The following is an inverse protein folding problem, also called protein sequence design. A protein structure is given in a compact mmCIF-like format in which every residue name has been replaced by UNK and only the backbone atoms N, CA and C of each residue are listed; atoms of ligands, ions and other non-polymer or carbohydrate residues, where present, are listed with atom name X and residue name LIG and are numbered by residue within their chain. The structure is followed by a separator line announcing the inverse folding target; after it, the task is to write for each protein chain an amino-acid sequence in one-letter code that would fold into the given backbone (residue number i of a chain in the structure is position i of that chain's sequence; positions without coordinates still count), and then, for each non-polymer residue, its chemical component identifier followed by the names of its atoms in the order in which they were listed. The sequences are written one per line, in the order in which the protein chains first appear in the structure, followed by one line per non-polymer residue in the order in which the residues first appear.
data_IF_525942458281
#
_entry.id   IF_525942458281
#
_cell.length_a   1.000
_cell.length_b   1.000
_cell.length_c   1.000
_cell.angle_alpha   90.00
_cell.angle_beta   90.00
_cell.angle_gamma   90.00
#
_symmetry.space_group_name_H-M   'P 1'
#
loop_
_entity.id
_entity.type
_entity.pdbx_description
1 polymer ?
#
# COMPACT_ATOMS: atom_id res chain seq x y z
N UNK A 1 -4.74 54.79 24.23
CA UNK A 1 -5.77 55.47 24.87
C UNK A 1 -6.65 55.90 23.22
N UNK A 2 -7.85 55.19 23.29
CA UNK A 2 -8.71 55.60 24.23
C UNK A 2 -9.77 53.92 24.84
N UNK A 3 -11.22 54.82 24.86
CA UNK A 3 -11.59 54.11 26.25
C UNK A 3 -12.92 53.40 25.71
N UNK A 4 -13.51 51.80 26.68
CA UNK A 4 -14.00 51.07 26.15
C UNK A 4 -15.30 51.75 26.34
N UNK A 5 -16.61 50.92 25.26
CA UNK A 5 -17.54 50.48 26.35
C UNK A 5 -18.54 49.21 25.48
N UNK A 6 -18.66 48.32 26.37
CA UNK A 6 -19.20 46.92 26.43
C UNK A 6 -20.93 46.84 26.33
N UNK A 7 -21.70 46.47 25.56
CA UNK A 7 -23.44 46.37 25.69
C UNK A 7 -23.58 44.69 25.30
N UNK A 8 -24.02 43.78 25.80
CA UNK A 8 -24.01 42.57 25.71
C UNK A 8 -26.11 42.06 25.95
N UNK A 9 -25.92 40.95 25.07
CA UNK A 9 -27.52 40.26 25.72
C UNK A 9 -27.79 38.87 25.02
N UNK A 10 -27.90 37.89 26.12
CA UNK A 10 -27.68 36.38 25.81
C UNK A 10 -29.38 36.12 25.89
N UNK A 11 -30.17 35.64 25.21
CA UNK A 11 -31.65 35.99 25.16
C UNK A 11 -31.68 34.50 24.44
N UNK A 12 -31.48 33.37 24.22
CA UNK A 12 -32.22 32.02 25.05
C UNK A 12 -33.30 31.31 24.59
N UNK A 13 -34.12 30.02 24.24
CA UNK A 13 -34.91 29.25 24.67
C UNK A 13 -36.45 29.90 23.31
N UNK A 14 -36.57 28.39 22.69
CA UNK A 14 -37.32 27.76 23.04
C UNK A 14 -38.27 26.81 21.69
N UNK A 15 -38.16 25.54 21.89
CA UNK A 15 -38.60 24.64 21.19
C UNK A 15 -40.27 24.99 21.14
N UNK A 16 -40.72 23.82 20.36
CA UNK A 16 -42.15 23.28 19.97
C UNK A 16 -42.51 22.12 19.22
N UNK A 17 -43.13 21.17 19.37
CA UNK A 17 -43.57 20.43 18.07
C UNK A 17 -44.99 20.61 17.81
N UNK A 18 -45.41 20.02 16.55
CA UNK A 18 -46.96 19.41 16.53
C UNK A 18 -46.67 18.37 15.04
N UNK A 19 -47.47 17.87 15.85
CA UNK A 19 -48.08 16.19 14.90
C UNK A 19 -49.50 15.80 14.63
N UNK A 20 -49.88 15.66 13.43
CA UNK A 20 -51.22 14.96 13.68
C UNK A 20 -50.98 13.79 12.67
N UNK A 21 -52.06 12.66 13.06
CA UNK A 21 -52.05 11.20 12.09
C UNK A 21 -53.12 11.03 12.77
N UNK A 22 -52.85 9.87 11.16
CA UNK A 22 -54.21 8.42 11.58
C UNK A 22 -54.26 7.65 9.81
N UNK A 23 -53.48 6.21 10.18
CA UNK A 23 -54.17 5.17 10.82
C UNK A 23 -55.75 5.12 9.61
N UNK A 24 -55.77 3.43 9.28
CA UNK A 24 -55.65 2.59 9.48
C UNK A 24 -55.61 1.56 7.87
N UNK A 25 -54.20 0.25 7.68
CA UNK A 25 -54.81 -0.91 7.26
C UNK A 25 -54.18 -1.86 7.33
N UNK A 26 -53.49 -3.26 8.22
CA UNK A 26 -53.12 -3.99 7.64
C UNK A 26 -53.49 -5.18 6.30
N UNK A 27 -53.25 -5.48 5.47
CA UNK A 27 -53.35 -6.67 5.10
C UNK A 27 -51.92 -7.71 4.82
N UNK A 28 -51.92 -8.34 5.25
CA UNK A 28 -50.53 -9.35 5.01
C UNK A 28 -50.06 -9.89 3.74
N UNK A 29 -49.24 -9.94 2.91
CA UNK A 29 -48.57 -11.06 1.98
C UNK A 29 -47.09 -11.40 2.64
N UNK A 30 -46.96 -12.47 2.57
CA UNK A 30 -45.95 -13.31 2.96
C UNK A 30 -44.74 -13.63 1.55
N UNK A 31 -43.67 -12.41 1.35
CA UNK A 31 -42.59 -12.31 0.52
C UNK A 31 -41.79 -13.30 1.79
N UNK A 32 -41.17 -14.34 1.10
CA UNK A 32 -40.35 -15.01 1.51
C UNK A 32 -39.17 -14.85 1.11
N UNK A 33 -38.46 -13.92 1.83
CA UNK A 33 -37.17 -13.48 0.98
C UNK A 33 -35.89 -14.69 1.32
N UNK A 34 -35.60 -15.02 -0.18
CA UNK A 34 -34.39 -15.62 0.64
C UNK A 34 -33.57 -15.51 0.41
N UNK A 35 -33.17 -15.32 1.80
CA UNK A 35 -31.95 -15.23 1.62
C UNK A 35 -30.80 -16.29 1.37
N UNK A 36 -29.92 -15.47 0.79
CA UNK A 36 -28.77 -16.65 -0.42
C UNK A 36 -27.77 -16.62 1.10
N UNK A 37 -27.74 -17.25 1.87
CA UNK A 37 -26.53 -17.41 3.24
C UNK A 37 -25.05 -18.06 2.38
N UNK A 38 -24.71 -16.90 1.07
CA UNK A 38 -23.69 -17.22 0.54
C UNK A 38 -22.78 -16.32 0.19
N UNK A 39 -22.62 -14.67 1.16
CA UNK A 39 -21.82 -14.14 1.60
C UNK A 39 -21.38 -14.57 2.58
N UNK A 40 -21.10 -15.75 2.52
CA UNK A 40 -19.51 -16.57 4.21
C UNK A 40 -18.20 -15.62 2.92
N UNK A 41 -18.17 -14.73 3.29
CA UNK A 41 -16.89 -14.17 3.18
C UNK A 41 -15.82 -14.88 3.95
N UNK A 42 -15.15 -15.61 2.69
CA UNK A 42 -13.77 -16.82 3.04
C UNK A 42 -12.86 -15.94 3.82
N UNK A 43 -12.66 -16.19 4.97
CA UNK A 43 -12.22 -15.33 6.15
C UNK A 43 -10.72 -16.50 6.54
N UNK A 44 -10.52 -17.24 5.86
CA UNK A 44 -9.21 -18.01 5.58
C UNK A 44 -8.58 -18.21 3.82
N UNK A 45 -8.78 -17.12 3.13
CA UNK A 45 -8.32 -16.65 1.75
C UNK A 45 -6.39 -16.83 2.02
N UNK A 46 -6.23 -18.09 1.85
CA UNK A 46 -4.66 -18.02 2.31
C UNK A 46 -3.63 -17.56 2.04
N UNK A 47 -3.13 -16.69 2.31
CA UNK A 47 -2.20 -16.23 1.70
C UNK A 47 -0.43 -17.03 1.73
N UNK A 48 -0.79 -17.26 0.94
CA UNK A 48 0.64 -17.92 0.50
C UNK A 48 2.18 -16.76 0.13
N UNK A 49 2.79 -17.26 1.12
CA UNK A 49 4.23 -16.68 0.65
C UNK A 49 5.11 -17.13 0.43
N UNK A 50 6.21 -16.89 -0.45
CA UNK A 50 7.48 -17.44 -1.54
C UNK A 50 8.37 -16.48 -1.29
N UNK A 51 9.65 -16.88 -1.51
CA UNK A 51 10.46 -16.20 -2.06
C UNK A 51 10.45 -16.75 -3.52
N UNK A 52 10.41 -15.57 -4.69
CA UNK A 52 10.87 -15.59 -6.15
C UNK A 52 11.82 -15.02 -6.56
N UNK A 53 12.56 -16.26 -7.51
CA UNK A 53 14.19 -15.29 -8.42
C UNK A 53 13.48 -15.20 -9.77
N UNK A 54 13.40 -13.89 -10.11
CA UNK A 54 13.63 -13.60 -11.66
C UNK A 54 14.71 -13.90 -12.33
N UNK A 55 14.10 -13.93 -13.86
CA UNK A 55 15.98 -14.12 -14.59
C UNK A 55 16.88 -13.69 -14.82
N UNK A 56 16.82 -12.16 -14.29
CA UNK A 56 18.11 -11.06 -13.76
C UNK A 56 18.60 -11.40 -12.55
N UNK A 57 18.30 -12.22 -11.91
CA UNK A 57 18.26 -12.83 -10.36
C UNK A 57 17.56 -11.91 -9.38
N UNK A 58 16.95 -11.05 -9.68
CA UNK A 58 16.31 -9.77 -9.00
C UNK A 58 15.24 -10.95 -7.62
N UNK A 59 15.16 -10.30 -6.34
CA UNK A 59 14.50 -11.43 -5.35
C UNK A 59 13.11 -10.76 -5.12
N UNK A 60 11.77 -11.78 -5.10
CA UNK A 60 11.19 -11.12 -4.68
C UNK A 60 10.63 -12.10 -3.06
N UNK A 61 9.63 -11.10 -2.06
CA UNK A 61 9.56 -11.67 -0.76
C UNK A 61 8.28 -11.40 -0.57
N UNK A 62 7.08 -11.93 -0.36
CA UNK A 62 5.86 -11.81 0.02
C UNK A 62 5.13 -12.86 -1.15
N UNK A 63 3.47 -12.34 -0.66
CA UNK A 63 2.53 -13.07 -1.19
C UNK A 63 2.78 -13.00 -2.94
N UNK A 64 1.69 -14.40 -2.83
CA UNK A 64 2.40 -14.74 -4.68
C UNK A 64 0.61 -15.39 -4.69
N UNK A 65 0.03 -15.60 -5.84
CA UNK A 65 -0.89 -15.96 -6.60
C UNK A 65 -0.81 -17.40 -6.42
N UNK A 66 -1.92 -18.38 -7.22
CA UNK A 66 -1.35 -19.75 -7.14
C UNK A 66 -0.35 -20.41 -7.99
N UNK A 67 -0.29 -19.98 -9.14
CA UNK A 67 0.57 -20.17 -9.90
C UNK A 67 2.65 -19.40 -9.74
N UNK A 68 2.72 -18.46 -8.39
CA UNK A 68 3.76 -18.77 -7.65
C UNK A 68 4.36 -17.15 -8.03
N UNK A 69 3.34 -16.59 -9.09
CA UNK A 69 3.65 -15.03 -9.40
C UNK A 69 3.32 -14.43 -8.44
N UNK A 70 3.98 -13.06 -8.23
CA UNK A 70 4.15 -12.32 -7.36
C UNK A 70 2.63 -10.90 -7.29
N UNK A 71 1.72 -11.42 -6.47
CA UNK A 71 0.54 -11.05 -6.27
C UNK A 71 0.21 -10.76 -4.08
N UNK A 72 -0.21 -9.32 -4.32
CA UNK A 72 -0.38 -8.91 -3.02
C UNK A 72 0.43 -8.06 -2.26
N UNK A 73 1.19 -8.49 -1.17
CA UNK A 73 2.26 -7.25 -0.51
C UNK A 73 3.42 -8.03 -0.40
N UNK A 74 4.25 -7.19 -0.73
CA UNK A 74 5.97 -7.95 -0.57
C UNK A 74 7.00 -7.01 -1.10
N UNK A 75 8.05 -8.09 -0.86
CA UNK A 75 9.65 -6.79 -0.93
C UNK A 75 10.06 -7.44 -2.23
N UNK A 76 10.41 -6.76 -3.20
CA UNK A 76 10.93 -6.48 -4.48
C UNK A 76 12.63 -5.97 -4.27
N UNK A 77 13.79 -7.25 -4.62
CA UNK A 77 15.08 -6.72 -4.27
C UNK A 77 15.67 -6.40 -5.97
N UNK A 78 16.36 -5.39 -6.05
CA UNK A 78 17.00 -5.61 -7.29
C UNK A 78 18.36 -5.54 -7.48
N UNK A 79 18.60 -6.81 -8.70
CA UNK A 79 20.56 -6.90 -8.56
C UNK A 79 20.96 -5.58 -9.14
N UNK A 80 20.33 -4.48 -9.27
CA UNK A 80 20.84 -3.42 -9.74
C UNK A 80 20.88 -2.46 -8.18
N UNK A 81 20.66 -2.94 -7.25
CA UNK A 81 20.44 -2.23 -5.81
C UNK A 81 19.07 -1.36 -5.41
N UNK A 82 18.09 -1.35 -6.37
CA UNK A 82 17.24 -0.54 -6.43
C UNK A 82 16.22 -1.52 -5.46
N UNK A 83 15.05 -1.33 -4.90
CA UNK A 83 14.48 -1.80 -3.61
C UNK A 83 12.78 -1.10 -3.97
N UNK A 84 11.87 -2.00 -3.71
CA UNK A 84 10.29 -1.44 -3.53
C UNK A 84 9.65 -2.60 -2.71
N UNK A 85 8.81 -1.52 -1.99
CA UNK A 85 7.89 -2.48 -1.22
C UNK A 85 6.58 -2.22 -0.95
N UNK A 86 5.81 -3.29 -1.24
CA UNK A 86 4.19 -2.55 -1.58
C UNK A 86 3.80 -3.30 -1.83
N UNK A 87 2.53 -3.22 -3.25
CA UNK A 87 1.64 -4.12 -3.56
C UNK A 87 2.23 -3.97 -4.70
N UNK A 88 1.27 -5.69 -5.39
CA UNK A 88 2.46 -6.29 -6.84
C UNK A 88 1.25 -6.98 -7.13
N UNK A 89 0.88 -7.29 -8.48
CA UNK A 89 -0.10 -7.61 -9.29
C UNK A 89 0.78 -8.54 -10.64
N UNK A 90 -0.38 -9.45 -10.76
CA UNK A 90 0.93 -10.32 -11.97
C UNK A 90 2.42 -10.28 -12.24
N UNK A 91 3.28 -10.01 -10.81
CA UNK A 91 4.46 -9.77 -11.13
C UNK A 91 5.08 -8.30 -11.33
N UNK A 92 3.66 -7.29 -11.27
CA UNK A 92 4.36 -5.93 -11.30
C UNK A 92 3.99 -5.49 -10.14
N UNK A 93 4.21 -3.91 -9.57
CA UNK A 93 4.28 -3.29 -9.03
C UNK A 93 3.12 -2.14 -9.24
N UNK A 94 1.44 -2.86 -8.17
CA UNK A 94 0.92 -2.25 -8.73
C UNK A 94 -0.34 -1.82 -7.62
N UNK A 95 -0.67 -0.90 -7.45
CA UNK A 95 -1.77 -0.05 -6.18
C UNK A 95 -0.13 0.73 -5.42
N UNK A 96 -0.30 0.75 -4.13
CA UNK A 96 0.05 1.65 -3.04
C UNK A 96 1.89 0.80 -2.66
N UNK A 97 2.95 1.75 -2.94
CA UNK A 97 4.17 1.38 -2.83
C UNK A 97 5.09 2.35 -2.39
N UNK A 98 6.32 2.12 -1.87
CA UNK A 98 7.63 2.75 -1.31
C UNK A 98 8.50 2.28 -2.26
N UNK A 99 9.30 3.32 -3.08
CA UNK A 99 10.06 2.48 -4.25
C UNK A 99 11.65 3.43 -3.55
N UNK A 100 12.73 3.00 -3.39
CA UNK A 100 13.70 3.75 -3.19
C UNK A 100 14.53 3.29 -4.26
N UNK A 101 15.31 4.04 -5.26
CA UNK A 101 15.87 4.29 -6.43
C UNK A 101 17.46 3.60 -6.92
N UNK A 102 18.38 2.96 -7.48
CA UNK A 102 19.42 3.06 -7.58
C UNK A 102 20.73 4.29 -7.23
N UNK A 103 20.03 5.13 -7.15
CA UNK A 103 20.73 6.51 -7.02
C UNK A 103 20.78 7.54 -5.58
N UNK A 104 19.46 6.53 -4.88
CA UNK A 104 18.72 7.15 -3.44
C UNK A 104 17.83 8.43 -3.15
N UNK A 105 17.60 7.80 -4.79
CA UNK A 105 15.93 8.88 -4.65
C UNK A 105 14.93 8.00 -3.87
N UNK A 106 13.70 8.56 -3.75
CA UNK A 106 12.66 7.81 -2.96
C UNK A 106 11.45 8.13 -3.45
N UNK A 107 10.34 7.26 -4.02
CA UNK A 107 9.29 7.68 -4.34
C UNK A 107 8.15 7.06 -3.16
N UNK A 108 7.08 7.14 -2.81
CA UNK A 108 6.18 6.84 -2.31
C UNK A 108 5.06 7.03 -2.64
N UNK A 109 4.00 6.20 -3.06
CA UNK A 109 2.57 6.79 -3.89
C UNK A 109 2.33 5.44 -4.86
N UNK A 110 1.11 5.43 -5.27
CA UNK A 110 0.13 4.49 -6.38
C UNK A 110 1.58 4.11 -7.64
N UNK A 111 1.42 2.77 -7.69
CA UNK A 111 2.23 2.32 -8.78
C UNK A 111 0.69 1.71 -10.04
N UNK A 112 1.52 1.50 -11.27
CA UNK A 112 0.61 1.26 -12.61
C UNK A 112 1.47 0.41 -13.36
N UNK A 113 1.45 -1.04 -13.52
CA UNK A 113 1.83 -1.77 -14.60
C UNK A 113 3.53 -1.42 -14.42
N UNK A 114 4.12 -1.27 -13.40
CA UNK A 114 5.73 -1.33 -12.33
C UNK A 114 5.92 0.10 -12.46
N UNK A 115 5.57 0.76 -12.93
CA UNK A 115 5.75 3.06 -12.75
C UNK A 115 4.63 3.63 -11.76
N UNK A 116 5.27 4.65 -11.34
CA UNK A 116 4.79 5.64 -10.72
C UNK A 116 3.53 6.17 -11.40
N UNK A 117 2.26 6.48 -10.92
CA UNK A 117 0.96 6.61 -11.28
C UNK A 117 -0.14 6.81 -10.19
N UNK A 118 -1.30 7.70 -10.64
CA UNK A 118 -1.71 8.79 -10.02
C UNK A 118 -1.52 9.12 -8.82
N UNK A 119 -1.15 9.04 -7.84
CA UNK A 119 -0.98 10.39 -6.41
C UNK A 119 0.40 9.44 -5.52
N UNK A 120 1.17 10.98 -5.73
CA UNK A 120 2.68 9.91 -4.40
C UNK A 120 3.34 11.42 -4.36
N UNK A 121 4.44 10.73 -3.67
CA UNK A 121 5.51 12.18 -3.18
C UNK A 121 6.76 11.15 -3.44
N UNK A 122 7.59 12.16 -3.94
CA UNK A 122 9.18 12.34 -4.41
C UNK A 122 9.95 13.13 -3.74
N UNK A 123 11.13 11.96 -3.24
CA UNK A 123 12.44 12.79 -2.43
C UNK A 123 13.49 12.53 -3.69
N UNK A 124 14.28 13.22 -4.16
CA UNK A 124 15.39 13.52 -4.85
C UNK A 124 16.41 13.78 -3.76
N UNK A 125 17.56 13.17 -4.23
CA UNK A 125 18.98 12.87 -3.92
C UNK A 125 19.56 13.94 -3.32
N UNK A 126 19.34 15.09 -3.52
CA UNK A 126 19.35 16.30 -2.94
C UNK A 126 18.66 17.05 -2.33
N UNK A 127 17.60 16.46 -1.63
CA UNK A 127 16.62 16.42 -0.89
C UNK A 127 15.26 17.54 -1.60
N UNK A 128 15.47 17.69 -3.03
CA UNK A 128 14.55 17.96 -3.42
C UNK A 128 13.05 17.26 -3.56
N UNK A 129 11.67 18.33 -3.16
CA UNK A 129 10.26 17.43 -3.01
C UNK A 129 9.52 17.13 -4.46
N UNK A 130 8.73 16.37 -4.29
CA UNK A 130 7.41 16.44 -5.61
C UNK A 130 6.22 16.09 -4.62
N UNK A 131 5.25 16.62 -4.32
CA UNK A 131 3.96 16.28 -3.84
C UNK A 131 2.64 16.61 -5.03
N UNK A 132 2.26 15.30 -5.50
CA UNK A 132 1.33 15.71 -6.53
C UNK A 132 0.99 14.71 -7.28
N UNK A 133 0.71 14.83 -8.77
CA UNK A 133 -0.18 13.65 -9.74
C UNK A 133 0.89 13.38 -10.60
N UNK A 134 1.05 12.05 -10.87
CA UNK A 134 1.64 11.05 -11.60
C UNK A 134 1.39 10.60 -12.76
N UNK A 135 2.07 9.84 -14.06
CA UNK A 135 1.45 9.77 -14.98
C UNK A 135 2.97 8.92 -15.65
N UNK A 136 2.62 7.36 -16.28
CA UNK A 136 3.87 6.74 -16.87
C UNK A 136 5.10 6.98 -15.94
N UNK A 137 5.11 7.12 -15.12
CA UNK A 137 6.57 7.55 -14.16
C UNK A 137 6.78 8.91 -14.09
N UNK A 138 5.96 9.82 -14.68
CA UNK A 138 6.19 11.21 -14.70
C UNK A 138 5.73 11.82 -14.17
N UNK A 139 5.64 12.97 -13.03
CA UNK A 139 4.89 14.30 -12.49
C UNK A 139 4.06 15.09 -13.98
N UNK A 140 2.98 14.92 -13.58
CA UNK A 140 1.78 15.38 -14.16
C UNK A 140 0.65 16.24 -13.38
N UNK A 141 -0.05 17.03 -13.73
CA UNK A 141 -0.89 17.37 -13.33
C UNK A 141 -0.75 18.53 -12.33
N UNK A 142 -2.04 18.82 -11.49
CA UNK A 142 -1.48 20.08 -10.11
C UNK A 142 -0.32 19.52 -8.96
N UNK A 143 0.76 19.80 -8.65
CA UNK A 143 1.54 19.45 -7.80
C UNK A 143 2.01 20.53 -7.02
N UNK A 144 3.10 20.26 -5.99
CA UNK A 144 4.05 21.04 -5.73
C UNK A 144 5.54 20.66 -5.89
N UNK A 145 6.38 21.54 -6.35
CA UNK A 145 7.48 21.27 -6.26
C UNK A 145 8.29 22.24 -5.19
N UNK A 146 9.45 21.66 -4.24
CA UNK A 146 10.29 21.80 -3.39
C UNK A 146 11.87 21.49 -3.50
N UNK A 147 12.63 22.55 -4.11
CA UNK A 147 13.63 22.44 -4.77
C UNK A 147 14.40 22.46 -3.49
N UNK A 148 15.91 22.42 -3.84
CA UNK A 148 17.34 22.37 -2.69
C UNK A 148 17.76 23.17 -1.98
N UNK A 149 16.79 24.67 -2.53
CA UNK A 149 16.72 25.72 -1.80
C UNK A 149 15.62 25.65 -1.06
N UNK A 150 14.27 24.86 -0.85
CA UNK A 150 13.61 25.09 -0.07
C UNK A 150 12.34 25.63 -0.34
N UNK A 151 12.53 26.26 -1.63
CA UNK A 151 11.18 27.15 -2.78
C UNK A 151 10.43 26.20 -2.75
N UNK A 152 9.20 26.70 -2.36
CA UNK A 152 8.24 25.88 -2.69
C UNK A 152 7.34 26.61 -4.08
N UNK A 153 7.06 25.85 -4.89
CA UNK A 153 6.35 26.36 -6.35
C UNK A 153 5.24 25.17 -6.54
N UNK A 154 3.85 25.80 -6.99
CA UNK A 154 2.65 25.07 -6.90
C UNK A 154 2.86 25.18 -8.60
N UNK A 155 2.23 24.24 -9.51
CA UNK A 155 2.26 24.43 -10.92
C UNK A 155 1.03 22.94 -11.57
N UNK A 156 0.73 23.41 -12.73
CA UNK A 156 0.60 21.99 -13.73
C UNK A 156 1.40 21.46 -14.14
N UNK A 157 1.76 20.16 -14.15
CA UNK A 157 3.11 19.82 -14.67
C UNK A 157 2.55 18.49 -15.84
N UNK A 158 3.33 18.62 -16.52
CA UNK A 158 3.14 17.80 -18.44
C UNK A 158 4.45 17.04 -18.32
N UNK A 159 5.06 15.91 -17.96
CA UNK A 159 5.67 15.07 -18.57
C UNK A 159 6.72 15.68 -17.40
N UNK A 160 6.99 15.57 -16.25
CA UNK A 160 7.89 16.44 -15.17
C UNK A 160 8.28 17.98 -15.97
N UNK A 161 7.45 18.71 -16.94
CA UNK A 161 7.86 20.05 -17.32
C UNK A 161 6.88 20.66 -16.62
N UNK A 162 7.12 21.42 -15.54
CA UNK A 162 5.91 22.83 -15.43
C UNK A 162 5.62 23.28 -16.19
N UNK A 163 4.28 23.62 -16.42
CA UNK A 163 3.97 24.79 -18.19
C UNK A 163 3.82 25.70 -17.65
N UNK A 164 4.38 26.41 -18.28
CA UNK A 164 4.95 27.55 -18.00
C UNK A 164 3.55 28.85 -17.60
N UNK A 165 3.86 29.61 -16.71
CA UNK A 165 3.15 30.11 -15.94
C UNK A 165 1.57 31.28 -16.46
N UNK A 166 1.68 31.32 -17.68
CA UNK A 166 0.78 32.33 -18.44
C UNK A 166 -0.32 30.85 -18.27
N UNK A 167 -1.62 31.63 -17.29
CA UNK A 167 -2.34 32.34 -17.44
C UNK A 167 -3.68 32.21 -16.21
N UNK A 168 -2.89 30.97 -15.56
CA UNK A 168 -4.23 30.82 -14.31
C UNK A 168 -3.43 31.12 -12.87
N UNK A 169 -3.23 31.90 -12.02
CA UNK A 169 -2.72 31.87 -10.66
C UNK A 169 -3.63 30.79 -9.81
N UNK A 170 -3.16 29.57 -9.52
CA UNK A 170 -3.76 28.03 -8.56
C UNK A 170 -3.99 28.85 -7.35
N UNK A 171 -4.82 29.05 -6.95
CA UNK A 171 -5.43 29.17 -5.41
C UNK A 171 -4.91 27.62 -4.55
N UNK A 172 -3.99 28.10 -3.79
CA UNK A 172 -3.90 27.06 -2.98
C UNK A 172 -5.12 26.38 -2.14
N UNK A 173 -5.86 27.00 -1.98
CA UNK A 173 -7.08 25.91 -1.42
C UNK A 173 -8.32 25.65 -2.33
N UNK A 174 -8.71 25.84 -3.54
CA UNK A 174 -9.48 25.80 -4.37
C UNK A 174 -8.86 24.46 -5.48
N UNK A 175 -7.44 24.76 -5.63
CA UNK A 175 -6.43 24.25 -6.49
C UNK A 175 -5.90 23.17 -6.09
N UNK A 176 -4.59 23.90 -5.63
CA UNK A 176 -3.63 22.68 -4.99
C UNK A 176 -4.10 21.96 -3.89
N UNK A 177 -4.71 22.00 -2.43
CA UNK A 177 -4.74 21.72 -1.53
C UNK A 177 -4.93 19.94 -1.63
N UNK A 178 -6.12 19.99 -2.53
CA UNK A 178 -6.85 18.00 -2.70
C UNK A 178 -6.25 17.58 -3.15
N UNK A 179 -4.50 17.90 -4.30
CA UNK A 179 -3.85 17.15 -5.05
C UNK A 179 -2.80 17.06 -3.98
N UNK A 180 -2.34 17.96 -2.71
CA UNK A 180 -1.51 17.86 -2.10
C UNK A 180 -1.77 16.70 -1.19
N UNK A 181 -3.45 16.73 -0.44
CA UNK A 181 -4.07 16.14 0.48
C UNK A 181 -3.91 14.59 -0.70
N UNK A 182 -4.35 14.09 -1.41
CA UNK A 182 -4.34 12.74 -2.18
C UNK A 182 -2.93 12.47 -2.32
N UNK A 183 -1.84 13.08 -2.51
CA UNK A 183 -0.41 12.91 -2.37
C UNK A 183 -0.10 12.25 -1.36
N UNK A 184 -0.34 12.53 -0.24
CA UNK A 184 -0.16 12.38 1.17
C UNK A 184 -0.82 11.39 1.54
N UNK A 185 -2.10 10.95 1.08
CA UNK A 185 -3.12 10.25 1.54
C UNK A 185 -2.50 8.64 0.61
N UNK A 186 -2.14 8.83 -0.10
CA UNK A 186 -0.98 7.59 -1.11
C UNK A 186 0.43 7.60 -1.06
N UNK A 187 1.00 8.37 -0.16
CA UNK A 187 2.14 8.43 0.66
C UNK A 187 2.37 7.37 1.92
N UNK A 188 1.17 7.83 2.82
CA UNK A 188 0.25 7.14 3.84
C UNK A 188 0.51 5.57 3.77
N UNK A 189 -0.65 5.64 2.40
CA UNK A 189 -0.87 3.91 2.15
C UNK A 189 0.27 3.29 1.77
N UNK A 190 1.14 3.51 1.02
CA UNK A 190 2.75 3.13 0.58
C UNK A 190 2.91 2.98 1.98
N UNK A 191 3.68 3.87 2.43
CA UNK A 191 4.49 3.52 4.23
C UNK A 191 3.93 2.34 4.48
N UNK A 192 2.27 2.58 4.90
CA UNK A 192 1.62 1.11 5.33
C UNK A 192 1.73 0.19 4.66
N UNK A 193 1.99 -0.01 3.53
CA UNK A 193 2.45 -1.52 2.82
C UNK A 193 3.74 -1.97 2.62
N UNK A 194 4.31 -0.90 3.07
CA UNK A 194 5.71 -1.23 3.14
C UNK A 194 6.24 -1.73 4.12
N UNK A 195 5.53 -1.33 5.60
CA UNK A 195 5.49 -2.22 6.58
C UNK A 195 5.05 -3.72 6.43
N UNK A 196 3.63 -3.96 6.06
CA UNK A 196 3.31 -5.03 5.98
C UNK A 196 4.00 -5.78 5.36
N UNK A 197 4.83 -5.67 4.00
CA UNK A 197 5.26 -6.16 2.88
C UNK A 197 6.79 -6.53 3.93
N UNK A 198 7.56 -5.76 4.40
CA UNK A 198 8.46 -5.88 5.65
C UNK A 198 8.30 -7.26 6.39
N UNK A 199 7.37 -7.04 6.80
CA UNK A 199 6.69 -8.51 7.84
C UNK A 199 6.46 -9.52 7.10
N UNK A 200 5.71 -9.88 5.69
CA UNK A 200 5.56 -10.63 4.75
C UNK A 200 6.76 -11.40 4.18
N UNK A 201 8.27 -10.29 4.34
CA UNK A 201 9.25 -11.17 4.06
C UNK A 201 9.97 -11.85 4.67
N UNK A 202 10.00 -11.34 6.03
CA UNK A 202 10.18 -12.02 7.51
C UNK A 202 9.60 -13.28 7.73
N UNK A 203 8.34 -13.29 7.06
CA UNK A 203 7.65 -14.32 7.87
C UNK A 203 7.97 -15.57 6.64
N UNK A 204 7.90 -14.93 5.27
CA UNK A 204 8.72 -16.07 4.28
C UNK A 204 9.36 -16.49 4.68
N UNK A 205 10.88 -16.03 4.79
CA UNK A 205 12.07 -16.59 5.28
C UNK A 205 12.30 -17.29 6.14
N UNK A 206 11.14 -17.03 7.50
CA UNK A 206 10.98 -17.86 8.44
C UNK A 206 10.52 -18.69 8.41
N UNK A 207 9.95 -19.51 7.50
CA UNK A 207 8.88 -20.27 6.89
C UNK A 207 9.59 -21.49 6.01
N UNK A 208 10.62 -21.05 5.09
CA UNK A 208 12.12 -21.56 4.63
C UNK A 208 12.58 -22.31 5.71
N UNK A 209 13.18 -21.58 6.38
CA UNK A 209 14.22 -22.15 7.58
C UNK A 209 13.86 -22.80 8.25
N UNK A 210 12.00 -22.87 8.79
CA UNK A 210 11.54 -23.69 9.65
C UNK A 210 11.29 -25.16 8.52
N UNK A 211 11.28 -25.10 7.01
CA UNK A 211 11.17 -26.43 6.51
C UNK A 211 12.41 -27.04 6.64
N UNK A 212 13.56 -26.36 6.35
CA UNK A 212 14.42 -26.62 6.03
C UNK A 212 15.04 -27.57 7.16
N UNK A 213 14.91 -26.89 8.53
CA UNK A 213 15.55 -27.31 9.52
C UNK A 213 14.47 -28.58 9.94
N UNK A 214 12.74 -28.69 10.01
CA UNK A 214 12.55 -30.17 9.62
C UNK A 214 12.66 -31.16 8.46
N UNK A 215 13.32 -30.67 7.25
CA UNK A 215 14.15 -31.83 6.58
C UNK A 215 15.35 -32.15 7.23
N UNK A 216 16.16 -31.32 8.02
CA UNK A 216 17.04 -31.65 8.59
C UNK A 216 17.09 -32.66 9.65
N UNK A 217 16.08 -32.41 10.60
CA UNK A 217 15.39 -33.49 11.39
C UNK A 217 15.29 -35.07 10.81
N UNK A 218 14.93 -34.95 9.94
CA UNK A 218 14.20 -35.99 9.17
C UNK A 218 15.06 -36.93 8.65
N UNK A 219 16.12 -36.09 7.96
CA UNK A 219 17.49 -36.93 7.17
C UNK A 219 18.31 -37.34 8.75
N UNK A 220 18.60 -36.61 10.09
CA UNK A 220 18.94 -36.87 10.94
C UNK A 220 18.39 -38.65 11.52
N UNK A 221 17.07 -38.70 11.21
CA UNK A 221 16.10 -39.67 11.78
C UNK A 221 16.70 -40.93 10.78
N UNK A 222 16.53 -40.89 10.04
CA UNK A 222 16.77 -41.39 8.63
C UNK A 222 18.13 -42.30 8.47
N UNK A 223 19.30 -41.51 8.89
CA UNK A 223 20.71 -41.61 9.30
C UNK A 223 20.84 -42.49 10.55
N UNK A 224 20.57 -42.26 11.41
CA UNK A 224 20.52 -43.22 12.85
C UNK A 224 19.49 -44.48 12.34
N UNK A 225 18.82 -44.59 11.36
CA UNK A 225 17.84 -45.77 11.24
C UNK A 225 18.79 -46.66 10.48
N UNK A 226 19.12 -46.23 9.14
CA UNK A 226 20.51 -46.71 8.52
C UNK A 226 21.93 -47.38 9.37
N UNK A 227 22.08 -46.66 10.06
CA UNK A 227 23.07 -47.39 10.95
C UNK A 227 22.90 -48.22 11.61
N UNK A 228 21.41 -48.31 12.61
CA UNK A 228 21.29 -49.29 12.82
C UNK A 228 20.96 -50.37 12.16
N UNK A 229 20.36 -50.53 11.11
CA UNK A 229 20.39 -51.83 10.12
C UNK A 229 21.71 -52.26 9.81
N UNK A 230 22.65 -51.83 9.76
CA UNK A 230 23.77 -52.13 9.05
C UNK A 230 24.63 -52.93 10.75
N UNK A 231 24.44 -52.31 11.80
CA UNK A 231 25.10 -53.09 13.24
C UNK A 231 24.03 -54.35 13.42
N UNK A 232 23.12 -54.38 12.78
CA UNK A 232 21.97 -55.59 13.33
C UNK A 232 22.49 -56.81 11.89
N UNK A 233 22.49 -56.58 10.64
CA UNK A 233 23.40 -57.21 9.32
C UNK A 233 24.60 -57.79 10.18
N UNK A 234 25.17 -56.80 10.77
CA UNK A 234 26.99 -57.48 10.78
C UNK A 234 26.85 -57.99 12.29
N UNK A 235 25.60 -58.67 13.20
CA UNK A 235 25.49 -58.86 14.35
C UNK A 235 24.53 -60.26 14.27
N UNK A 236 24.62 -60.73 12.92
CA UNK A 236 23.84 -61.71 12.30
C UNK A 236 24.57 -62.53 11.17
N UNK A 237 25.71 -62.81 11.18
CA UNK A 237 26.73 -62.97 10.36
C UNK A 237 27.64 -63.76 10.78
#
# INVERSE_FOLDING_TARGET
MPTSSASGTVASIRSDRSRPGSSVTSHGAKEEDHFDENEGRDLTKTVKLATVTSTDRSTYHGEVNGDGVPDGLGVLLSVFGSTYSGAMKNGKKNGEGVELQTNGATYSGEFRDGVASGYGVYVGILGDKYVGQWVDGSRHGVGVSVDAEAVMTAAHFNMDEPELASAVSLSWEADVQLHVLRAVLAENAAIRNQEIARQRHVDAVVQEMTTIGKLYVLLCRYSRSLSLLTEVSFAAS
#
